data_IF_900539604466
#
_entry.id   IF_900539604466
#
_cell.length_a   1.000
_cell.length_b   1.000
_cell.length_c   1.000
_cell.angle_alpha   90.00
_cell.angle_beta   90.00
_cell.angle_gamma   90.00
#
_symmetry.space_group_name_H-M   'P 1'
#
loop_
_entity.id
_entity.type
_entity.pdbx_description
1 polymer ?
#
# COMPACT_ATOMS: atom_id res chain seq x y z
N UNK A 1 -14.45 -2.58 8.81
CA UNK A 1 -15.85 -1.58 8.44
C UNK A 1 -15.12 -0.86 8.74
N UNK A 2 -14.53 -0.91 9.84
CA UNK A 2 -14.81 0.90 11.16
C UNK A 2 -13.21 1.75 10.45
N UNK A 3 -11.89 0.94 10.07
CA UNK A 3 -10.87 1.26 10.08
C UNK A 3 -10.65 1.21 8.29
N UNK A 4 -11.16 0.76 7.51
CA UNK A 4 -11.39 1.12 6.37
C UNK A 4 -12.59 2.54 5.87
N UNK A 5 -13.10 2.80 6.77
CA UNK A 5 -13.66 4.04 6.36
C UNK A 5 -13.09 5.24 6.63
N UNK A 6 -12.27 5.35 7.91
CA UNK A 6 -11.83 5.99 8.15
C UNK A 6 -10.46 6.34 7.15
N UNK A 7 -9.55 5.26 6.67
CA UNK A 7 -8.84 5.29 5.96
C UNK A 7 -9.29 6.26 4.31
N UNK A 8 -10.75 5.59 4.28
CA UNK A 8 -11.40 6.42 2.77
C UNK A 8 -11.74 7.67 2.94
N UNK A 9 -12.38 7.76 4.24
CA UNK A 9 -12.46 9.16 4.55
C UNK A 9 -11.56 10.65 4.00
N UNK A 10 -10.19 9.64 5.25
CA UNK A 10 -9.00 10.50 4.78
C UNK A 10 -8.79 10.45 3.57
N UNK A 11 -7.96 9.67 2.97
CA UNK A 11 -8.47 9.76 1.65
C UNK A 11 -8.72 11.03 0.88
N UNK A 12 -10.26 11.06 1.33
CA UNK A 12 -11.18 11.63 0.07
C UNK A 12 -10.97 12.99 0.82
N UNK A 13 -10.88 13.38 2.10
CA UNK A 13 -10.03 14.94 2.37
C UNK A 13 -9.02 15.55 1.47
N UNK A 14 -8.30 14.48 1.39
CA UNK A 14 -6.67 15.16 0.51
C UNK A 14 -6.96 15.02 -0.52
N UNK A 15 -8.47 15.03 -1.18
CA UNK A 15 -8.61 15.19 -2.81
C UNK A 15 -8.31 13.57 -3.02
N UNK A 16 -8.41 12.69 -2.82
CA UNK A 16 -8.22 11.45 -3.66
C UNK A 16 -9.86 10.81 -3.64
N UNK A 17 -10.10 10.10 -4.52
CA UNK A 17 -11.24 9.67 -4.97
C UNK A 17 -11.82 7.89 -4.24
N UNK A 18 -12.48 7.96 -2.88
CA UNK A 18 -12.83 6.91 -2.33
C UNK A 18 -13.33 5.76 -3.45
N UNK A 19 -14.12 5.98 -4.73
CA UNK A 19 -14.33 4.84 -5.66
C UNK A 19 -13.36 4.31 -5.90
N UNK A 20 -12.31 4.32 -6.16
CA UNK A 20 -10.76 3.08 -6.30
C UNK A 20 -10.95 2.34 -5.51
N UNK A 21 -11.61 1.48 -4.56
CA UNK A 21 -12.01 0.65 -3.80
C UNK A 21 -12.97 -0.54 -3.97
N UNK A 22 -13.65 0.32 -4.72
CA UNK A 22 -15.16 -0.34 -4.97
C UNK A 22 -14.56 -0.73 -6.85
N UNK A 23 -13.87 -0.07 -7.64
CA UNK A 23 -13.74 -0.16 -9.47
C UNK A 23 -12.87 -1.71 -8.69
N UNK A 24 -13.45 -2.52 -9.66
CA UNK A 24 -13.14 -3.87 -9.97
C UNK A 24 -12.10 -4.28 -10.74
N UNK A 25 -11.87 -2.58 -11.45
CA UNK A 25 -10.23 -2.82 -12.33
C UNK A 25 -9.60 -2.22 -12.04
N UNK A 26 -9.11 -1.66 -10.58
CA UNK A 26 -7.78 -1.58 -9.54
C UNK A 26 -7.67 -2.35 -8.45
N UNK A 27 -6.20 -2.98 -8.74
CA UNK A 27 -6.11 -4.06 -7.97
C UNK A 27 -5.69 -2.69 -6.48
N UNK A 28 -5.88 -3.24 -5.62
CA UNK A 28 -5.62 -2.53 -4.32
C UNK A 28 -5.43 -3.21 -2.86
N UNK A 29 -4.63 -2.95 -2.00
CA UNK A 29 -4.38 -3.11 -0.54
C UNK A 29 -4.57 -2.11 0.17
N UNK A 30 -5.16 -2.40 1.54
CA UNK A 30 -5.64 -1.43 2.57
C UNK A 30 -5.05 -2.37 4.04
N UNK A 31 -4.45 -1.30 4.55
CA UNK A 31 -4.35 -2.06 5.84
C UNK A 31 -4.26 -1.05 7.29
N UNK A 32 -4.63 -1.27 8.30
CA UNK A 32 -4.29 -0.25 9.71
C UNK A 32 -3.85 -0.80 10.88
N UNK A 33 -2.56 -0.30 11.10
CA UNK A 33 -1.82 -1.08 11.85
C UNK A 33 -0.69 -2.18 11.47
N UNK A 34 -1.55 -3.53 12.18
CA UNK A 34 -0.61 -4.69 10.76
C UNK A 34 -1.90 -5.35 11.07
N UNK A 35 -2.94 -4.65 10.69
CA UNK A 35 -4.73 -5.88 10.09
C UNK A 35 -4.73 -4.99 8.70
N UNK A 36 -4.93 -6.18 7.99
CA UNK A 36 -5.80 -5.85 6.69
C UNK A 36 -7.13 -6.24 6.91
N UNK A 37 -7.56 -4.81 5.96
CA UNK A 37 -8.57 -4.20 6.09
C UNK A 37 -9.55 -4.31 4.36
N UNK A 38 -9.06 -4.17 3.21
CA UNK A 38 -9.20 -4.71 2.11
C UNK A 38 -8.11 -5.33 1.35
N UNK A 39 -8.69 -6.05 0.23
CA UNK A 39 -7.67 -6.15 -0.66
C UNK A 39 -8.69 -6.78 -2.09
N UNK A 40 -7.75 -6.38 -3.42
CA UNK A 40 -8.56 -6.54 -4.39
C UNK A 40 -7.31 -7.15 -5.50
N UNK A 41 -7.07 -8.41 -6.12
CA UNK A 41 -6.65 -8.92 -7.54
C UNK A 41 -7.39 -8.51 -8.41
N UNK A 42 -6.81 -8.11 -9.95
CA UNK A 42 -7.30 -8.12 -11.15
C UNK A 42 -6.41 -8.82 -11.79
N UNK A 43 -6.75 -9.34 -13.10
CA UNK A 43 -6.05 -9.92 -14.01
C UNK A 43 -4.46 -9.40 -14.27
N UNK A 44 -3.24 -9.99 -14.05
CA UNK A 44 -2.41 -9.56 -14.13
C UNK A 44 -1.60 -9.19 -12.93
N UNK A 45 -2.62 -9.01 -11.89
CA UNK A 45 -1.90 -8.93 -10.58
C UNK A 45 -2.18 -9.45 -9.35
N UNK A 46 -1.58 -10.48 -8.81
CA UNK A 46 -1.20 -10.94 -7.53
C UNK A 46 -1.23 -10.35 -6.56
N UNK A 47 -2.07 -10.57 -5.48
CA UNK A 47 -1.33 -9.47 -3.75
C UNK A 47 -1.75 -10.74 -2.67
N UNK A 48 -0.70 -11.13 -2.41
CA UNK A 48 -0.59 -12.32 -1.62
C UNK A 48 -0.39 -11.45 0.01
N UNK A 49 -1.23 -11.15 0.77
CA UNK A 49 -0.40 -10.44 2.44
C UNK A 49 -1.21 -11.19 2.89
N UNK A 50 -0.52 -10.99 4.36
CA UNK A 50 -0.87 -11.48 5.52
C UNK A 50 -0.73 -10.90 6.78
N UNK A 51 -1.15 -10.89 7.58
CA UNK A 51 -1.09 -10.10 8.79
C UNK A 51 -0.21 -11.42 9.83
N UNK A 52 0.97 -10.40 10.91
CA UNK A 52 1.55 -11.38 11.02
C UNK A 52 1.33 -10.79 12.81
N UNK A 53 2.12 -11.97 13.70
CA UNK A 53 2.60 -10.88 14.65
C UNK A 53 3.41 -9.51 15.07
N UNK A 54 4.08 -9.03 14.18
CA UNK A 54 4.60 -8.08 14.12
C UNK A 54 4.84 -7.16 13.45
N UNK A 55 3.62 -7.66 11.99
CA UNK A 55 3.89 -6.97 11.29
C UNK A 55 2.88 -7.57 10.12
N UNK A 56 3.21 -6.70 8.81
CA UNK A 56 2.35 -7.51 8.16
C UNK A 56 3.33 -8.01 6.63
N UNK A 57 2.85 -9.07 5.77
CA UNK A 57 4.08 -9.60 5.13
C UNK A 57 3.14 -9.42 3.73
N UNK A 58 4.23 -8.91 2.38
CA UNK A 58 2.99 -8.96 0.69
C UNK A 58 3.91 -9.35 -0.24
N UNK A 59 3.37 -10.29 -0.64
CA UNK A 59 3.81 -10.07 -2.48
C UNK A 59 3.25 -9.98 -3.04
N UNK A 60 3.79 -8.79 -4.24
CA UNK A 60 2.47 -8.56 -5.08
C UNK A 60 3.31 -9.00 -6.66
N UNK A 61 2.89 -9.56 -6.99
CA UNK A 61 3.08 -10.14 -8.27
C UNK A 61 2.61 -8.96 -9.89
N UNK A 62 3.49 -8.61 -10.70
CA UNK A 62 2.56 -8.64 -12.00
C UNK A 62 2.71 -9.67 -12.52
N UNK A 63 1.60 -10.35 -13.71
CA UNK A 63 1.98 -11.47 -14.12
C UNK A 63 3.17 -10.94 -15.74
N UNK A 64 4.03 -12.18 -15.93
CA UNK A 64 4.37 -12.09 -17.87
C UNK A 64 3.82 -11.13 -18.79
N UNK A 65 4.48 -9.54 -19.53
CA UNK A 65 3.58 -9.33 -20.36
C UNK A 65 2.42 -8.38 -20.08
N UNK A 66 2.28 -8.45 -18.52
CA UNK A 66 1.21 -7.18 -18.89
C UNK A 66 1.41 -6.19 -18.26
N UNK A 67 0.51 -5.46 -18.97
CA UNK A 67 0.48 -3.80 -19.04
C UNK A 67 -0.76 -3.40 -17.87
N UNK A 68 -0.38 -3.37 -16.46
CA UNK A 68 -1.17 -2.51 -15.93
C UNK A 68 -1.70 -1.40 -16.14
N UNK A 69 -2.68 -0.77 -16.98
CA UNK A 69 -3.22 0.47 -17.38
C UNK A 69 -3.40 2.08 -16.18
N UNK A 70 -4.57 1.03 -14.95
CA UNK A 70 -4.69 1.54 -13.97
C UNK A 70 -3.57 1.64 -12.60
N UNK A 71 -3.59 2.34 -11.77
CA UNK A 71 -2.45 2.43 -10.80
C UNK A 71 -2.77 1.64 -9.42
N UNK A 72 -2.08 0.42 -9.30
CA UNK A 72 -2.27 -0.73 -8.48
C UNK A 72 -1.89 0.19 -7.06
N UNK A 73 -3.42 0.49 -6.30
CA UNK A 73 -3.39 1.46 -5.03
C UNK A 73 -3.08 0.95 -3.52
N UNK A 74 -2.47 1.30 -2.86
CA UNK A 74 -1.77 0.73 -1.48
C UNK A 74 -2.41 1.90 -0.33
N UNK A 75 -2.98 1.51 0.29
CA UNK A 75 -3.68 2.22 1.30
C UNK A 75 -3.13 1.83 3.13
N UNK A 76 -2.21 2.64 3.51
CA UNK A 76 -1.40 1.89 4.71
C UNK A 76 -1.37 3.26 5.56
N UNK A 77 -1.96 2.65 6.91
CA UNK A 77 -2.21 3.67 7.66
C UNK A 77 -2.28 3.14 9.72
N UNK A 78 -2.64 4.25 10.08
CA UNK A 78 -2.70 3.85 11.85
C UNK A 78 -3.89 5.02 11.84
N UNK A 79 -4.60 4.44 12.68
CA UNK A 79 -6.19 5.03 13.19
C UNK A 79 -6.03 5.47 14.50
N UNK A 80 -5.20 5.12 14.89
CA UNK A 80 -5.09 4.99 16.13
C UNK A 80 -4.26 6.31 16.83
N UNK A 81 -4.75 6.35 17.36
CA UNK A 81 -3.55 7.77 18.40
C UNK A 81 -2.13 7.61 18.79
N UNK A 82 -1.86 6.33 18.62
CA UNK A 82 -0.35 5.89 18.74
C UNK A 82 -0.13 4.38 18.37
N UNK A 83 0.59 3.92 17.81
CA UNK A 83 0.71 2.22 17.13
C UNK A 83 2.06 2.12 16.29
N UNK A 84 2.00 1.19 15.84
CA UNK A 84 3.66 0.78 14.92
C UNK A 84 2.97 -0.28 13.94
N UNK A 85 3.14 -0.01 12.64
CA UNK A 85 3.07 -0.44 11.57
C UNK A 85 4.54 -0.89 11.06
N UNK A 86 4.43 -2.26 10.64
CA UNK A 86 5.80 -3.18 10.20
C UNK A 86 5.06 -3.78 8.96
N UNK A 87 5.85 -3.61 7.49
CA UNK A 87 5.57 -4.15 6.62
C UNK A 87 6.69 -4.51 5.90
N UNK A 88 6.87 -5.79 5.59
CA UNK A 88 7.55 -6.49 4.39
C UNK A 88 7.06 -6.38 2.89
N UNK A 89 7.54 -6.18 2.11
CA UNK A 89 6.72 -6.23 0.66
C UNK A 89 8.24 -6.73 0.02
N UNK A 90 7.47 -7.93 -0.63
CA UNK A 90 8.36 -8.51 -1.65
C UNK A 90 7.29 -7.63 -3.44
N UNK A 91 7.89 -7.18 -4.36
CA UNK A 91 7.44 -6.55 -5.68
C UNK A 91 8.00 -7.67 -6.62
N UNK A 92 7.29 -8.18 -7.51
CA UNK A 92 7.89 -9.06 -8.49
C UNK A 92 7.37 -8.60 -9.89
N UNK A 93 8.07 -7.88 -10.48
CA UNK A 93 7.42 -7.72 -12.14
C UNK A 93 8.09 -8.62 -12.58
N UNK A 94 7.53 -9.58 -14.05
CA UNK A 94 7.92 -10.30 -14.39
C UNK A 94 8.15 -9.94 -16.19
N UNK A 95 8.84 -10.82 -16.44
CA UNK A 95 9.86 -10.77 -17.81
C UNK A 95 8.89 -9.61 -18.68
N UNK A 96 9.31 -8.04 -19.43
CA UNK A 96 8.20 -7.15 -20.02
C UNK A 96 6.48 -6.87 -19.18
N UNK A 97 6.46 -6.98 -18.33
CA UNK A 97 5.28 -6.59 -17.55
C UNK A 97 5.46 -5.29 -17.27
N UNK A 98 4.43 -4.69 -17.37
CA UNK A 98 4.72 -3.05 -16.69
C UNK A 98 3.62 -2.81 -15.94
N UNK A 99 3.92 -1.93 -14.50
CA UNK A 99 2.44 -1.75 -13.14
C UNK A 99 3.11 -0.26 -13.10
N UNK A 100 1.96 0.85 -12.32
CA UNK A 100 2.58 1.97 -11.47
C UNK A 100 1.67 1.35 -9.78
N UNK A 101 2.34 1.89 -9.12
CA UNK A 101 1.96 1.74 -7.66
C UNK A 101 1.47 3.26 -7.25
N UNK A 102 0.80 3.62 -6.17
CA UNK A 102 0.49 4.53 -5.47
C UNK A 102 0.42 4.33 -4.25
N UNK A 103 1.41 4.70 -3.46
CA UNK A 103 1.02 4.12 -1.94
C UNK A 103 0.35 5.27 -1.43
N UNK A 104 -0.24 5.49 -0.90
CA UNK A 104 -1.27 6.34 0.51
C UNK A 104 -1.14 6.11 1.67
N UNK A 105 0.19 7.04 2.38
CA UNK A 105 0.21 6.23 3.78
C UNK A 105 -0.50 7.03 4.71
N UNK A 106 -1.25 7.01 5.28
CA UNK A 106 -2.33 8.00 6.04
C UNK A 106 -2.01 7.50 7.76
N UNK A 107 -2.24 8.69 8.53
CA UNK A 107 -1.81 8.79 9.83
C UNK A 107 -2.80 10.09 10.45
N UNK A 108 -3.94 9.85 10.57
CA UNK A 108 -4.80 11.13 10.69
C UNK A 108 -5.09 11.53 12.27
N UNK A 109 -4.82 10.84 12.97
CA UNK A 109 -4.89 10.91 14.54
C UNK A 109 -3.45 10.27 15.20
N UNK A 110 -2.50 10.15 14.31
CA UNK A 110 -1.23 9.48 15.37
C UNK A 110 -0.85 10.75 16.19
N UNK A 111 -0.36 10.86 17.72
CA UNK A 111 0.44 11.49 18.26
C UNK A 111 2.00 11.38 18.50
N UNK A 112 2.01 9.74 18.42
CA UNK A 112 3.38 9.19 18.85
C UNK A 112 2.97 7.56 17.82
N UNK A 113 4.02 7.54 16.40
CA UNK A 113 3.82 6.10 16.36
C UNK A 113 4.98 5.98 15.10
N UNK A 114 5.09 4.84 14.17
CA UNK A 114 6.20 4.48 13.66
C UNK A 114 5.63 3.37 12.57
N UNK A 115 6.03 3.82 11.01
CA UNK A 115 5.93 3.07 9.91
C UNK A 115 6.79 2.83 9.34
N UNK A 116 7.34 1.28 9.78
CA UNK A 116 8.29 0.74 8.67
C UNK A 116 7.96 0.02 7.73
N UNK A 117 8.28 0.52 6.71
CA UNK A 117 8.25 -0.48 5.19
C UNK A 117 9.72 -1.24 4.57
N UNK A 118 10.20 -1.69 4.77
CA UNK A 118 11.20 -2.95 4.12
C UNK A 118 10.62 -3.27 2.75
N UNK A 119 11.17 -3.32 1.75
CA UNK A 119 10.84 -3.50 0.18
C UNK A 119 11.74 -4.48 -0.35
N UNK A 120 11.77 -5.32 -1.29
CA UNK A 120 12.44 -5.98 -1.90
C UNK A 120 11.74 -6.36 -3.50
N UNK A 121 12.12 -5.50 -4.44
CA UNK A 121 11.95 -5.22 -6.34
C UNK A 121 12.49 -6.15 -6.72
N UNK A 122 11.83 -7.28 -7.78
CA UNK A 122 12.72 -8.17 -8.26
C UNK A 122 12.08 -7.70 -10.05
N UNK A 123 12.78 -6.49 -10.67
CA UNK A 123 12.11 -6.40 -11.82
C UNK A 123 13.27 -6.80 -12.87
N UNK A 124 12.03 -8.06 -13.97
CA UNK A 124 12.64 -8.97 -14.71
C UNK A 124 12.96 -8.11 -15.76
N UNK A 125 13.53 -8.81 -17.17
CA UNK A 125 13.83 -8.43 -18.08
C UNK A 125 13.00 -7.42 -18.85
N UNK A 126 13.05 -6.32 -19.72
CA UNK A 126 12.51 -5.58 -20.00
C UNK A 126 10.65 -5.33 -19.80
N UNK A 127 11.08 -5.25 -17.98
CA UNK A 127 9.82 -5.03 -17.16
C UNK A 127 10.01 -3.63 -17.16
N UNK A 128 8.83 -2.96 -16.10
CA UNK A 128 8.83 -1.34 -15.88
C UNK A 128 8.04 -1.25 -14.84
N UNK A 129 8.68 -0.62 -13.71
CA UNK A 129 7.77 0.36 -11.96
C UNK A 129 7.89 1.64 -12.54
N UNK A 130 6.73 2.26 -11.57
CA UNK A 130 6.54 3.67 -11.53
C UNK A 130 5.93 3.27 -9.98
N UNK A 131 6.64 3.96 -9.23
CA UNK A 131 6.39 3.89 -7.47
C UNK A 131 6.43 5.22 -7.10
N UNK A 132 5.05 5.78 -6.59
CA UNK A 132 4.74 6.94 -6.06
C UNK A 132 3.98 6.95 -4.94
N UNK A 133 4.48 7.49 -3.56
CA UNK A 133 4.58 7.50 -2.04
C UNK A 133 4.00 8.70 -1.79
N UNK A 134 3.09 8.80 -1.23
CA UNK A 134 2.65 10.28 -0.34
C UNK A 134 2.41 9.54 1.13
N UNK A 135 2.54 10.36 2.14
CA UNK A 135 2.61 10.34 3.84
C UNK A 135 1.43 11.56 3.99
N UNK A 136 0.68 11.53 4.56
CA UNK A 136 0.00 11.98 5.01
C UNK A 136 0.32 12.14 6.61
N UNK A 137 0.54 12.88 7.52
CA UNK A 137 0.42 12.76 9.13
C UNK A 137 -0.68 14.05 9.36
N UNK A 138 -1.52 13.91 10.75
CA UNK A 138 -2.01 14.64 11.36
C UNK A 138 -1.35 15.41 12.12
N UNK A 139 -1.77 17.05 12.27
CA UNK A 139 -0.94 17.90 13.17
C UNK A 139 -0.74 17.89 13.93
N UNK A 140 -0.39 16.94 14.50
CA UNK A 140 0.58 16.44 15.77
C UNK A 140 1.84 15.84 15.88
N UNK A 141 1.96 15.88 14.28
CA UNK A 141 3.72 15.45 13.85
C UNK A 141 4.34 14.01 14.92
N UNK A 142 3.91 13.16 15.00
CA UNK A 142 4.37 12.02 15.94
C UNK A 142 4.78 11.23 15.15
N UNK A 143 5.15 10.60 13.88
CA UNK A 143 5.22 9.79 13.16
C UNK A 143 6.25 9.98 12.68
N UNK A 144 7.10 8.73 12.85
CA UNK A 144 8.09 8.45 12.45
C UNK A 144 8.32 7.53 11.32
N UNK A 145 8.42 8.02 9.85
CA UNK A 145 8.03 7.25 9.02
C UNK A 145 9.49 7.00 7.98
N UNK A 146 10.30 5.23 8.27
CA UNK A 146 10.79 4.81 7.58
C UNK A 146 10.46 3.93 5.96
N UNK A 147 10.52 4.30 5.07
CA UNK A 147 10.40 3.20 4.00
C UNK A 147 11.99 3.14 3.28
N UNK A 148 12.00 1.80 3.23
CA UNK A 148 13.11 1.14 2.57
C UNK A 148 12.89 0.28 1.22
N UNK A 149 14.02 0.85 0.28
CA UNK A 149 13.48 -0.48 -0.77
C UNK A 149 15.27 -0.52 -1.01
N UNK A 150 14.94 -2.16 -1.77
CA UNK A 150 16.58 -2.68 -2.80
C UNK A 150 15.48 -2.91 -3.57
N UNK A 151 16.59 -2.68 -4.74
CA UNK A 151 16.34 -3.06 -6.12
C UNK A 151 17.15 -4.57 -6.70
#
# INVERSE_FOLDING_TARGET
MRELKILTDTFQSLGGDPEVFQDRHIAHMAASGHRLVSQREIPGVTIDAQETGDGITNTILIEKGKHIELPIHLCLGITEKTGIQRIQTRLIIEEGASASFLAHCLFPFVESGEHRMDATLEIKEGAHVRYNESHYQGTSGGMVVVPKAIV
#
